data_IF_633663554471
#
_entry.id   IF_633663554471
#
_cell.length_a   1.000
_cell.length_b   1.000
_cell.length_c   1.000
_cell.angle_alpha   90.00
_cell.angle_beta   90.00
_cell.angle_gamma   90.00
#
_symmetry.space_group_name_H-M   'P 1'
#
loop_
_entity.id
_entity.type
_entity.pdbx_description
1 polymer ?
#
# COMPACT_ATOMS: atom_id res chain seq x y z
N UNK A 1 12.11 29.81 -7.58
CA UNK A 1 13.12 28.41 -6.37
C UNK A 1 12.27 28.45 -5.07
N UNK A 2 11.59 28.90 -4.53
CA UNK A 2 10.68 28.81 -3.54
C UNK A 2 9.62 27.31 -3.44
N UNK A 3 9.04 26.45 -4.07
CA UNK A 3 8.38 25.56 -4.55
C UNK A 3 8.49 24.40 -3.89
N UNK A 4 9.97 24.05 -4.29
CA UNK A 4 11.26 22.73 -4.29
C UNK A 4 11.60 22.98 -1.97
N UNK A 5 11.15 24.01 -1.44
CA UNK A 5 11.59 23.86 -0.29
C UNK A 5 10.29 24.11 0.86
N UNK A 6 9.06 24.14 -0.22
CA UNK A 6 7.93 24.25 0.55
C UNK A 6 7.62 22.40 0.67
N UNK A 7 8.00 21.54 -0.74
CA UNK A 7 7.95 20.48 -0.40
C UNK A 7 8.80 19.64 0.16
N UNK A 8 10.10 20.19 0.64
CA UNK A 8 10.99 19.81 1.59
C UNK A 8 10.38 19.58 2.98
N UNK A 9 9.62 19.82 3.30
CA UNK A 9 8.95 19.54 4.57
C UNK A 9 7.40 19.35 4.94
N UNK A 10 6.99 19.33 3.90
CA UNK A 10 5.31 18.87 3.79
C UNK A 10 5.18 17.16 4.49
N UNK A 11 5.89 16.91 5.48
CA UNK A 11 5.73 15.37 5.68
C UNK A 11 4.53 14.58 6.08
N UNK A 12 3.24 15.80 6.78
CA UNK A 12 1.89 15.54 6.34
C UNK A 12 1.32 15.08 5.59
N UNK A 13 1.83 15.67 4.31
CA UNK A 13 1.15 15.66 2.95
C UNK A 13 1.45 14.41 2.16
N UNK A 14 2.96 14.31 2.47
CA UNK A 14 3.43 12.97 1.41
C UNK A 14 2.63 11.49 2.74
N UNK A 15 2.39 11.76 3.98
CA UNK A 15 1.47 10.39 4.63
C UNK A 15 0.11 10.40 4.04
N UNK A 16 -0.50 11.67 3.87
CA UNK A 16 -1.44 11.43 3.56
C UNK A 16 -1.80 11.17 1.94
N UNK A 17 -1.08 11.56 1.31
CA UNK A 17 -0.72 11.06 -0.08
C UNK A 17 -0.74 8.99 -0.36
N UNK A 18 0.25 8.94 0.87
CA UNK A 18 0.58 7.42 0.97
C UNK A 18 -0.71 6.86 1.59
N UNK A 19 -1.53 7.07 2.54
CA UNK A 19 -2.14 6.72 3.40
C UNK A 19 -3.59 6.73 2.03
N UNK A 20 -3.95 7.62 1.42
CA UNK A 20 -4.88 7.79 0.06
C UNK A 20 -4.17 6.61 -0.97
N UNK A 21 -3.12 6.79 -1.90
CA UNK A 21 -2.66 5.91 -2.54
C UNK A 21 -2.96 4.31 -1.27
N UNK A 22 -2.60 3.92 -0.90
CA UNK A 22 -2.83 2.58 0.32
C UNK A 22 -4.11 2.22 0.56
N UNK A 23 -5.00 3.08 0.34
CA UNK A 23 -6.71 3.11 0.77
C UNK A 23 -7.10 2.23 -1.05
N UNK A 24 -6.50 3.09 -2.09
CA UNK A 24 -7.17 2.86 -3.09
C UNK A 24 -6.60 1.49 -3.76
N UNK A 25 -5.12 1.37 -3.53
CA UNK A 25 -4.81 -0.11 -3.69
C UNK A 25 -5.55 -0.76 -2.94
N UNK A 26 -5.78 -0.88 -1.75
CA UNK A 26 -6.75 -2.13 -1.23
C UNK A 26 -8.14 -2.27 -1.69
N UNK A 27 -8.95 -1.11 -1.91
CA UNK A 27 -9.87 -1.18 -2.71
C UNK A 27 -9.73 -1.69 -3.93
N UNK A 28 -8.50 -1.48 -4.81
CA UNK A 28 -8.66 -1.93 -6.25
C UNK A 28 -8.57 -3.69 -6.09
N UNK A 29 -7.47 -3.97 -5.25
CA UNK A 29 -7.55 -5.71 -5.09
C UNK A 29 -8.64 -6.29 -4.55
N UNK A 30 -9.16 -5.63 -3.05
CA UNK A 30 -10.61 -6.17 -3.06
C UNK A 30 -11.83 -6.13 -4.11
N UNK A 31 -11.94 -5.27 -5.01
CA UNK A 31 -12.74 -4.90 -5.98
C UNK A 31 -12.45 -6.51 -7.40
N UNK A 32 -10.83 -6.42 -7.42
CA UNK A 32 -10.55 -7.66 -8.19
C UNK A 32 -10.91 -8.92 -8.29
N UNK A 33 -10.74 -9.02 -6.57
CA UNK A 33 -10.44 -10.58 -5.71
C UNK A 33 -12.44 -10.81 -5.87
N UNK A 34 -13.09 -10.07 -5.67
CA UNK A 34 -14.43 -9.76 -5.51
C UNK A 34 -15.00 -10.19 -7.06
N UNK A 35 -14.86 -9.94 -8.26
CA UNK A 35 -15.06 -10.18 -9.95
C UNK A 35 -14.76 -11.30 -10.18
N UNK A 36 -13.38 -11.84 -10.17
CA UNK A 36 -12.78 -13.23 -9.84
C UNK A 36 -13.53 -14.18 -9.24
N UNK A 37 -13.84 -13.83 -8.10
CA UNK A 37 -15.07 -14.81 -7.50
C UNK A 37 -15.97 -14.93 -8.62
N UNK A 38 -16.89 -13.85 -8.66
CA UNK A 38 -18.33 -14.30 -9.66
C UNK A 38 -17.96 -14.18 -10.98
N UNK A 39 -17.13 -14.91 -11.74
CA UNK A 39 -17.03 -15.01 -12.60
C UNK A 39 -16.60 -16.35 -13.05
N UNK A 40 -17.53 -17.24 -14.07
CA UNK A 40 -17.56 -18.03 -14.11
C UNK A 40 -16.55 -19.01 -15.17
N UNK A 41 -16.26 -17.88 -16.27
CA UNK A 41 -15.68 -17.78 -17.35
C UNK A 41 -13.80 -18.01 -17.43
N UNK A 42 -13.36 -19.18 -17.52
CA UNK A 42 -11.81 -19.46 -17.17
C UNK A 42 -10.99 -18.19 -18.36
N UNK A 43 -11.25 -17.62 -19.02
CA UNK A 43 -10.43 -17.18 -19.91
C UNK A 43 -10.54 -15.46 -18.85
N UNK A 44 -11.78 -14.96 -19.25
CA UNK A 44 -11.68 -13.70 -18.48
C UNK A 44 -11.23 -13.54 -17.17
N UNK A 45 -11.44 -15.25 -15.89
CA UNK A 45 -10.72 -14.92 -14.78
C UNK A 45 -9.36 -15.33 -14.69
N UNK A 46 -8.93 -15.55 -16.00
CA UNK A 46 -7.40 -16.00 -16.44
C UNK A 46 -6.95 -14.12 -16.57
N UNK A 47 -7.27 -13.36 -17.46
CA UNK A 47 -7.11 -11.91 -17.37
C UNK A 47 -6.95 -10.94 -16.46
N UNK A 48 -8.22 -11.11 -15.14
CA UNK A 48 -8.62 -10.55 -14.17
C UNK A 48 -7.33 -10.96 -13.40
N UNK A 49 -6.94 -11.98 -13.09
CA UNK A 49 -5.89 -12.66 -12.44
C UNK A 49 -3.90 -11.91 -13.19
N UNK A 50 -4.20 -12.10 -14.37
CA UNK A 50 -2.81 -11.87 -15.05
C UNK A 50 -2.83 -9.48 -15.02
N UNK A 51 -4.38 -9.39 -14.71
CA UNK A 51 -4.02 -7.71 -14.32
C UNK A 51 -3.50 -7.91 -13.28
N UNK A 52 -4.44 -8.62 -12.05
CA UNK A 52 -4.15 -8.36 -10.43
C UNK A 52 -2.75 -8.78 -10.29
N UNK A 53 -1.84 -9.55 -11.10
CA UNK A 53 -0.24 -9.89 -10.78
C UNK A 53 0.36 -8.43 -11.26
N UNK A 54 0.28 -8.13 -12.32
CA UNK A 54 0.80 -7.17 -13.01
C UNK A 54 1.17 -5.88 -12.95
N UNK A 55 0.01 -5.74 -12.17
CA UNK A 55 -0.46 -4.27 -11.62
C UNK A 55 -0.38 -4.40 -10.30
N UNK A 56 -0.86 -4.97 -9.80
CA UNK A 56 -0.86 -5.54 -8.23
C UNK A 56 0.24 -5.53 -7.34
N UNK A 57 1.21 -6.77 -8.24
CA UNK A 57 2.61 -6.69 -7.25
C UNK A 57 3.37 -5.24 -7.03
N UNK A 58 3.39 -4.57 -8.67
CA UNK A 58 4.27 -3.21 -8.26
C UNK A 58 3.63 -2.45 -7.34
N UNK A 59 2.30 -2.16 -7.25
CA UNK A 59 1.68 -1.34 -6.55
C UNK A 59 1.64 -1.55 -4.91
N UNK A 60 1.88 -3.15 -4.84
CA UNK A 60 2.13 -3.54 -3.23
C UNK A 60 3.48 -2.76 -2.76
N UNK A 61 4.40 -3.44 -3.95
CA UNK A 61 5.96 -3.54 -3.40
C UNK A 61 5.97 -1.32 -3.27
N UNK A 62 5.19 -0.55 -4.36
CA UNK A 62 5.17 0.45 -4.10
C UNK A 62 5.15 1.69 -2.53
N UNK A 63 3.79 0.78 -1.99
CA UNK A 63 3.08 0.66 -0.78
C UNK A 63 4.33 0.73 0.22
N UNK A 64 4.64 -0.59 0.27
CA UNK A 64 5.53 -1.44 1.21
C UNK A 64 7.17 -0.52 1.58
N UNK A 65 7.50 -0.09 0.74
CA UNK A 65 8.66 0.20 0.11
C UNK A 65 8.82 1.44 -0.19
N UNK A 66 8.32 2.44 -0.37
CA UNK A 66 7.85 4.29 -0.22
C UNK A 66 8.57 4.33 1.25
N UNK A 67 7.65 3.94 2.28
CA UNK A 67 7.49 4.41 3.68
C UNK A 67 9.46 4.02 3.99
N UNK A 68 9.49 2.84 4.01
CA UNK A 68 11.15 2.82 4.42
C UNK A 68 12.56 3.65 3.55
N UNK A 69 11.80 3.74 2.43
CA UNK A 69 12.41 4.53 1.18
C UNK A 69 12.45 6.44 2.09
N UNK A 70 11.68 6.49 2.61
CA UNK A 70 11.33 8.05 3.30
C UNK A 70 11.99 8.07 4.44
N UNK A 71 11.70 6.74 5.29
CA UNK A 71 12.81 6.82 6.37
C UNK A 71 13.82 6.79 6.57
N UNK A 72 14.58 6.43 5.86
CA UNK A 72 16.27 5.93 5.42
C UNK A 72 16.79 6.86 4.64
N UNK A 73 15.92 7.35 3.82
CA UNK A 73 16.70 8.93 2.76
C UNK A 73 16.41 9.99 3.86
N UNK A 74 15.54 10.18 4.81
CA UNK A 74 15.56 11.91 5.13
C UNK A 74 16.32 11.64 7.06
N UNK A 75 17.49 11.60 7.14
CA UNK A 75 18.03 11.94 8.19
C UNK A 75 17.75 13.10 9.08
N UNK A 76 16.98 13.83 8.36
CA UNK A 76 16.57 15.36 8.94
C UNK A 76 15.38 15.42 9.33
N UNK A 77 14.52 14.20 9.03
CA UNK A 77 13.18 14.03 9.51
C UNK A 77 12.61 14.71 10.91
N UNK A 78 11.93 15.09 11.63
CA UNK A 78 11.85 15.26 12.83
C UNK A 78 11.09 13.85 13.70
N UNK A 79 11.68 13.46 14.84
CA UNK A 79 11.05 12.53 15.72
C UNK A 79 9.72 11.93 15.78
N UNK A 80 8.62 12.76 15.75
CA UNK A 80 7.37 12.98 15.55
C UNK A 80 6.65 11.77 14.58
N UNK A 81 7.16 12.69 13.22
CA UNK A 81 6.96 12.04 11.99
C UNK A 81 7.77 10.67 11.90
N UNK A 82 8.87 10.82 12.04
CA UNK A 82 9.51 8.98 11.88
C UNK A 82 8.48 8.27 12.95
N UNK A 83 8.26 8.80 14.06
CA UNK A 83 7.51 7.55 14.74
C UNK A 83 6.07 7.25 14.44
N UNK A 84 5.80 8.43 13.58
CA UNK A 84 3.87 8.06 12.84
C UNK A 84 4.41 7.02 11.37
N UNK A 85 5.48 7.32 10.92
CA UNK A 85 5.98 6.24 9.90
C UNK A 85 6.39 4.88 10.42
N UNK A 86 6.63 4.64 11.54
CA UNK A 86 6.82 3.52 12.10
C UNK A 86 5.46 2.68 12.48
N UNK A 87 4.61 3.90 12.90
CA UNK A 87 3.25 3.62 13.50
C UNK A 87 2.32 2.66 12.80
N UNK A 88 2.23 3.27 11.47
CA UNK A 88 1.48 3.46 9.80
C UNK A 88 2.28 2.19 9.13
N UNK A 89 3.52 1.89 8.98
CA UNK A 89 3.81 0.66 9.02
C UNK A 89 3.81 -0.70 9.54
N UNK A 90 3.15 0.01 11.50
CA UNK A 90 2.77 -1.37 12.28
C UNK A 90 1.55 -1.74 11.94
N UNK A 91 0.87 -0.60 11.59
CA UNK A 91 -1.00 -0.95 11.46
C UNK A 91 -0.78 -1.49 9.90
N UNK A 92 -0.54 -1.45 9.11
CA UNK A 92 -0.41 -2.00 7.88
C UNK A 92 0.25 -3.46 8.12
N UNK A 93 1.21 -3.76 8.52
CA UNK A 93 1.60 -4.90 8.41
C UNK A 93 0.65 -5.81 9.67
N UNK A 94 0.61 -5.34 10.47
CA UNK A 94 -0.35 -5.84 11.36
C UNK A 94 -2.09 -6.34 10.72
N UNK A 95 -2.40 -5.53 9.92
CA UNK A 95 -3.96 -5.51 8.73
C UNK A 95 -3.83 -6.78 8.03
N UNK A 96 -2.18 -6.71 7.70
CA UNK A 96 -1.92 -7.53 6.51
C UNK A 96 -1.88 -9.05 7.18
N UNK A 97 -1.56 -9.30 8.52
CA UNK A 97 -1.05 -10.89 9.01
C UNK A 97 -2.39 -10.85 9.61
N UNK A 98 -3.12 -10.24 10.05
CA UNK A 98 -4.83 -10.62 10.43
C UNK A 98 -5.45 -10.72 9.43
N UNK A 99 -5.15 -10.20 8.33
CA UNK A 99 -6.06 -10.48 7.21
C UNK A 99 -5.68 -11.68 6.21
N UNK A 100 -4.46 -12.18 6.09
CA UNK A 100 -3.99 -13.32 5.51
C UNK A 100 -4.40 -14.81 6.84
N UNK A 101 -4.28 -14.28 7.67
CA UNK A 101 -5.06 -15.48 9.15
C UNK A 101 -6.67 -15.86 8.65
N UNK A 102 -7.62 -14.45 8.31
CA UNK A 102 -8.62 -15.21 7.95
C UNK A 102 -8.85 -15.34 6.63
N UNK A 103 -8.25 -15.53 5.40
CA UNK A 103 -8.20 -16.42 4.20
C UNK A 103 -7.83 -17.57 4.15
N UNK A 104 -6.87 -17.70 5.48
CA UNK A 104 -6.06 -19.43 5.77
C UNK A 104 -6.51 -19.82 6.92
N UNK A 105 -8.05 -20.06 6.71
CA UNK A 105 -8.46 -20.93 7.95
C UNK A 105 -7.66 -22.07 7.81
N UNK A 106 -6.78 -22.33 8.77
CA UNK A 106 -6.10 -23.82 8.28
C UNK A 106 -7.16 -25.12 9.20
N UNK A 107 -6.68 -26.20 7.96
CA UNK A 107 -7.26 -27.11 8.12
C UNK A 107 -8.56 -27.38 7.65
#
# INVERSE_FOLDING_TARGET
MQGVQLLEHNYPLYIALWFIMTVFILWFFRFMSGKMKNTDDRQTKSSLFTITVFLGIPLILAIVVGPLFFLIGDKNMESTYRYLWIGLIGIFLIYFIFKQRNTNPGK
#
